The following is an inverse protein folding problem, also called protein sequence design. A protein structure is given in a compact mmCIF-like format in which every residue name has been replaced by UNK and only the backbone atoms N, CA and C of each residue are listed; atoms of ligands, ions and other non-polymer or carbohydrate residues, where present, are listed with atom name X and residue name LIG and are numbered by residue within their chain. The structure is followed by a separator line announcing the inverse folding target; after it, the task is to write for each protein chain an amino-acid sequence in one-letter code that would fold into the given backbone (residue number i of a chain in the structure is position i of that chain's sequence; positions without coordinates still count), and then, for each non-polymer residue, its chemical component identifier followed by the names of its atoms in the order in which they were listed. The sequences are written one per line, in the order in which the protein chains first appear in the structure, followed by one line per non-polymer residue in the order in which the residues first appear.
data_IF_730239955902
#
_entry.id   IF_730239955902
#
_cell.length_a   1.000
_cell.length_b   1.000
_cell.length_c   1.000
_cell.angle_alpha   90.00
_cell.angle_beta   90.00
_cell.angle_gamma   90.00
#
_symmetry.space_group_name_H-M   'P 1'
#
loop_
_entity.id
_entity.type
_entity.pdbx_description
1 polymer ?
#
# COMPACT_ATOMS: atom_id res chain seq x y z
N UNK A 1 -35.27 31.14 -45.42
CA UNK A 1 -34.79 29.88 -45.97
C UNK A 1 -34.45 28.93 -45.67
N UNK A 2 -35.31 27.39 -45.17
CA UNK A 2 -35.76 26.34 -44.63
C UNK A 2 -34.57 25.35 -45.57
N UNK A 3 -33.51 24.31 -44.73
CA UNK A 3 -33.37 22.71 -45.59
C UNK A 3 -32.94 22.40 -44.49
N UNK A 4 -33.85 21.15 -43.64
CA UNK A 4 -33.56 20.22 -43.01
C UNK A 4 -32.72 19.26 -43.93
N UNK A 5 -32.07 17.99 -43.63
CA UNK A 5 -31.72 16.55 -43.85
C UNK A 5 -31.27 16.34 -42.45
N UNK A 6 -31.57 15.30 -41.60
CA UNK A 6 -32.23 13.82 -41.82
C UNK A 6 -31.02 13.09 -41.60
N UNK A 7 -31.59 12.43 -40.46
CA UNK A 7 -31.14 11.41 -39.47
C UNK A 7 -31.13 10.21 -40.20
N UNK A 8 -30.08 9.38 -39.40
CA UNK A 8 -29.79 7.80 -40.28
C UNK A 8 -29.14 7.47 -38.67
N UNK A 9 -30.42 6.32 -38.32
CA UNK A 9 -30.22 6.10 -37.42
C UNK A 9 -30.12 4.61 -37.15
N UNK A 10 -29.20 3.70 -37.40
CA UNK A 10 -29.20 2.28 -37.66
C UNK A 10 -29.23 1.63 -36.56
N UNK A 11 -30.23 0.84 -36.06
CA UNK A 11 -30.30 -0.36 -35.43
C UNK A 11 -30.09 -1.29 -35.69
N UNK A 12 -28.98 -2.02 -35.50
CA UNK A 12 -29.00 -3.54 -35.80
C UNK A 12 -29.14 -4.55 -34.13
N UNK A 13 -30.65 -5.08 -34.56
CA UNK A 13 -31.06 -6.27 -33.23
C UNK A 13 -30.49 -7.63 -33.88
N UNK A 14 -29.65 -8.34 -33.37
CA UNK A 14 -29.42 -9.51 -33.62
C UNK A 14 -29.78 -9.98 -32.57
N UNK A 15 -30.58 -11.01 -33.36
CA UNK A 15 -31.30 -12.02 -32.41
C UNK A 15 -31.04 -13.19 -32.60
N UNK A 16 -30.80 -13.83 -31.67
CA UNK A 16 -30.22 -15.04 -30.92
C UNK A 16 -31.34 -15.77 -29.70
N UNK A 17 -32.16 -16.47 -30.85
CA UNK A 17 -33.10 -17.62 -30.33
C UNK A 17 -32.10 -18.86 -29.92
N UNK A 18 -31.47 -19.45 -29.05
CA UNK A 18 -31.06 -20.78 -28.82
C UNK A 18 -32.58 -21.92 -28.07
N UNK A 19 -33.01 -22.80 -28.61
CA UNK A 19 -34.09 -23.78 -28.57
C UNK A 19 -34.07 -24.71 -27.35
N UNK A 20 -34.67 -24.98 -26.27
CA UNK A 20 -34.10 -26.14 -25.58
C UNK A 20 -34.48 -27.26 -26.13
N UNK A 21 -34.05 -28.26 -25.57
CA UNK A 21 -34.51 -29.74 -25.69
C UNK A 21 -33.00 -30.16 -25.46
N UNK A 22 -32.98 -31.60 -24.63
CA UNK A 22 -33.77 -32.42 -23.72
C UNK A 22 -33.24 -33.32 -23.02
N UNK A 23 -33.39 -34.14 -21.59
CA UNK A 23 -33.34 -35.66 -21.13
C UNK A 23 -31.95 -36.07 -20.55
N UNK A 24 -31.89 -36.19 -19.50
CA UNK A 24 -32.49 -36.77 -18.62
C UNK A 24 -31.66 -37.88 -17.55
N UNK A 25 -31.22 -37.71 -16.48
CA UNK A 25 -31.23 -39.23 -15.60
C UNK A 25 -29.85 -39.46 -14.89
N UNK A 26 -28.95 -40.04 -13.89
CA UNK A 26 -29.46 -39.95 -12.66
C UNK A 26 -28.15 -40.48 -12.07
N UNK A 27 -28.07 -40.26 -10.20
CA UNK A 27 -27.47 -40.75 -9.81
C UNK A 27 -26.98 -39.30 -8.75
N UNK A 28 -27.54 -39.07 -7.45
CA UNK A 28 -27.81 -40.01 -6.19
C UNK A 28 -26.46 -40.45 -6.01
N UNK A 29 -25.63 -39.65 -4.78
CA UNK A 29 -25.87 -40.19 -3.36
C UNK A 29 -25.94 -38.70 -2.26
N UNK A 30 -26.84 -38.19 -1.59
CA UNK A 30 -26.45 -37.89 -0.44
C UNK A 30 -26.59 -38.73 0.45
N UNK A 31 -25.85 -38.35 1.53
CA UNK A 31 -25.41 -39.29 2.84
C UNK A 31 -26.29 -38.43 3.72
N UNK A 32 -27.27 -38.71 4.03
CA UNK A 32 -27.88 -37.93 5.26
C UNK A 32 -27.90 -39.49 6.21
N UNK A 33 -27.19 -39.33 7.11
CA UNK A 33 -27.70 -40.15 8.29
C UNK A 33 -28.76 -39.44 9.60
N UNK A 34 -29.71 -40.03 9.60
CA UNK A 34 -30.58 -39.86 10.30
C UNK A 34 -30.49 -40.27 11.92
N UNK A 35 -30.91 -39.20 12.73
CA UNK A 35 -31.01 -39.60 14.27
C UNK A 35 -32.04 -40.66 14.53
N UNK A 36 -31.32 -41.49 15.56
CA UNK A 36 -32.13 -42.47 15.69
C UNK A 36 -32.36 -42.48 17.61
N UNK A 37 -33.05 -41.97 17.92
CA UNK A 37 -33.43 -41.51 19.75
C UNK A 37 -33.92 -42.84 19.82
N UNK A 38 -33.43 -43.50 20.66
CA UNK A 38 -34.04 -44.77 21.73
C UNK A 38 -33.91 -44.05 22.80
N UNK A 39 -35.32 -44.14 23.95
CA UNK A 39 -35.28 -43.49 25.30
C UNK A 39 -35.80 -45.07 26.06
N UNK A 40 -34.79 -45.28 27.19
CA UNK A 40 -35.14 -45.76 28.33
C UNK A 40 -34.01 -46.08 28.75
N UNK A 41 -34.31 -46.09 30.15
CA UNK A 41 -34.77 -45.68 31.38
C UNK A 41 -33.90 -45.77 32.47
N UNK A 42 -34.35 -45.21 33.53
CA UNK A 42 -33.91 -44.84 35.03
C UNK A 42 -32.74 -45.46 35.44
N UNK A 43 -31.89 -45.10 36.63
CA UNK A 43 -31.22 -46.04 38.01
C UNK A 43 -30.02 -45.32 38.35
N UNK A 44 -30.22 -43.92 39.29
CA UNK A 44 -29.73 -43.64 40.58
C UNK A 44 -27.97 -44.38 40.54
N UNK A 45 -27.55 -43.06 41.08
CA UNK A 45 -26.16 -43.08 41.91
C UNK A 45 -24.42 -43.02 41.25
N UNK A 46 -24.39 -42.56 41.97
CA UNK A 46 -24.04 -41.33 43.09
C UNK A 46 -22.49 -40.14 42.59
N UNK A 47 -22.93 -38.67 42.44
CA UNK A 47 -21.46 -38.06 42.26
C UNK A 47 -20.25 -38.42 43.09
N UNK A 48 -18.75 -38.56 41.84
CA UNK A 48 -17.92 -38.32 42.94
C UNK A 48 -17.50 -36.82 41.87
N UNK A 49 -17.06 -36.00 43.72
CA UNK A 49 -16.28 -34.87 43.12
C UNK A 49 -15.30 -35.19 42.71
N UNK A 50 -14.98 -34.21 41.66
CA UNK A 50 -13.66 -34.76 41.13
C UNK A 50 -13.51 -33.24 40.29
N UNK A 51 -12.78 -32.45 41.12
CA UNK A 51 -12.03 -31.52 40.91
C UNK A 51 -10.76 -31.85 39.74
N UNK A 52 -10.72 -33.03 38.98
CA UNK A 52 -9.99 -33.10 38.08
C UNK A 52 -9.57 -32.17 36.92
N UNK A 53 -8.30 -30.94 37.63
CA UNK A 53 -7.91 -30.66 36.65
C UNK A 53 -8.07 -30.26 35.00
N UNK A 54 -8.44 -29.22 34.91
CA UNK A 54 -8.37 -28.62 33.29
C UNK A 54 -6.90 -28.22 33.61
N UNK A 55 -5.65 -29.66 33.06
CA UNK A 55 -4.54 -29.54 32.12
C UNK A 55 -4.65 -27.53 31.55
N UNK A 56 -3.13 -27.43 32.16
CA UNK A 56 -2.46 -26.19 31.71
C UNK A 56 -2.26 -26.23 30.33
N UNK A 57 -3.58 -25.27 29.57
CA UNK A 57 -3.26 -24.61 28.35
C UNK A 57 -1.82 -24.24 27.57
N UNK A 58 -1.46 -25.41 27.13
CA UNK A 58 -0.43 -25.09 26.33
C UNK A 58 0.27 -23.62 26.22
N UNK A 59 0.98 -23.01 27.72
CA UNK A 59 1.67 -22.07 27.57
C UNK A 59 2.72 -21.72 26.47
N UNK A 60 2.73 -22.37 25.12
CA UNK A 60 3.33 -22.02 24.19
C UNK A 60 3.56 -20.37 24.59
N UNK A 61 5.08 -20.17 24.17
CA UNK A 61 5.68 -18.55 24.80
C UNK A 61 4.68 -17.40 24.28
N UNK A 62 3.54 -17.33 24.80
CA UNK A 62 2.83 -15.61 24.16
C UNK A 62 3.66 -14.92 23.30
N UNK A 63 3.46 -14.26 22.26
CA UNK A 63 4.51 -13.68 21.16
C UNK A 63 4.37 -12.34 22.16
N UNK A 64 5.11 -11.62 23.06
CA UNK A 64 5.51 -10.60 23.54
C UNK A 64 5.25 -9.14 22.55
N UNK A 65 3.92 -8.56 22.71
CA UNK A 65 4.05 -7.28 21.79
C UNK A 65 5.17 -6.04 22.44
N UNK A 66 5.53 -5.72 22.94
CA UNK A 66 6.27 -4.91 23.64
C UNK A 66 7.75 -5.29 23.18
N UNK A 67 8.23 -6.48 23.31
CA UNK A 67 10.02 -6.67 23.00
C UNK A 67 9.65 -7.55 21.68
N UNK A 68 8.94 -7.98 21.01
CA UNK A 68 8.68 -8.68 19.65
C UNK A 68 8.44 -8.04 18.54
N UNK A 69 7.04 -7.45 18.58
CA UNK A 69 6.16 -6.92 17.96
C UNK A 69 6.61 -5.13 17.48
N UNK A 70 6.20 -4.78 18.33
CA UNK A 70 6.51 -3.00 19.07
C UNK A 70 7.71 -2.82 18.18
N UNK A 71 9.08 -3.11 17.92
CA UNK A 71 10.47 -3.45 17.35
C UNK A 71 9.83 -2.97 16.32
N UNK A 72 9.79 -4.12 15.81
CA UNK A 72 9.25 -3.97 14.14
C UNK A 72 8.65 -3.50 13.51
N UNK A 73 7.54 -2.81 14.48
CA UNK A 73 6.03 -1.96 13.96
C UNK A 73 7.37 -0.42 14.01
N UNK A 74 7.72 -0.04 14.84
CA UNK A 74 8.73 0.97 15.09
C UNK A 74 9.44 0.81 13.93
N UNK A 75 10.40 -0.28 13.25
CA UNK A 75 10.94 -0.22 12.23
C UNK A 75 10.36 0.09 10.57
N UNK A 76 9.50 -0.60 10.31
CA UNK A 76 8.89 -0.61 9.15
C UNK A 76 7.51 -0.01 8.71
N UNK A 77 6.75 0.15 9.89
CA UNK A 77 5.37 1.13 9.76
C UNK A 77 5.39 2.26 10.07
N UNK A 78 6.03 2.80 11.37
CA UNK A 78 6.38 4.14 12.29
C UNK A 78 5.84 4.85 11.53
N UNK A 79 6.91 5.08 10.91
CA UNK A 79 7.60 6.43 9.87
C UNK A 79 6.31 6.72 9.13
N UNK A 80 5.41 5.75 8.95
CA UNK A 80 4.07 6.39 7.25
C UNK A 80 3.30 6.42 8.31
N UNK A 81 3.10 5.43 9.05
CA UNK A 81 1.55 5.30 10.16
C UNK A 81 1.22 5.87 11.40
N UNK A 82 1.89 6.44 11.81
CA UNK A 82 2.98 7.83 12.82
C UNK A 82 2.21 9.21 12.70
N UNK A 83 1.80 9.94 13.78
CA UNK A 83 2.24 11.60 13.68
C UNK A 83 1.44 12.00 12.05
N UNK A 84 2.00 12.95 11.05
CA UNK A 84 1.60 13.33 10.21
C UNK A 84 2.19 12.59 8.33
N UNK A 85 2.53 11.15 9.39
CA UNK A 85 3.06 10.37 7.97
C UNK A 85 1.63 10.02 7.23
N UNK A 86 2.52 9.81 5.80
CA UNK A 86 0.99 9.51 4.61
C UNK A 86 0.51 8.66 4.98
N UNK A 87 0.46 6.99 6.19
CA UNK A 87 -0.35 6.77 5.74
C UNK A 87 -1.16 6.39 7.03
N UNK A 88 -0.87 7.30 7.88
CA UNK A 88 -1.92 7.87 9.02
C UNK A 88 -3.37 7.77 9.15
N UNK A 89 -3.83 8.12 7.40
CA UNK A 89 -5.21 8.34 6.53
C UNK A 89 -5.97 7.38 6.80
N UNK A 90 -4.87 6.74 6.08
CA UNK A 90 -5.43 5.08 5.76
C UNK A 90 -5.30 3.96 7.01
N UNK A 91 -4.62 4.22 8.26
CA UNK A 91 -4.33 3.59 9.52
C UNK A 91 -3.55 4.29 10.08
N UNK A 92 -3.75 4.59 11.22
CA UNK A 92 -2.82 4.83 12.23
C UNK A 92 -2.61 4.63 13.65
N UNK A 93 -1.37 4.03 13.68
CA UNK A 93 -0.62 3.88 14.60
C UNK A 93 0.19 4.26 15.68
N UNK A 94 -0.24 5.41 15.95
CA UNK A 94 0.51 6.16 17.64
C UNK A 94 0.92 5.42 18.32
N UNK A 95 -0.58 4.30 18.53
CA UNK A 95 -0.24 3.63 20.01
C UNK A 95 -0.20 2.03 20.07
N UNK A 96 0.17 1.92 20.94
CA UNK A 96 0.20 -0.22 21.04
C UNK A 96 -1.42 -0.03 21.01
N UNK A 97 -2.22 0.72 21.96
CA UNK A 97 -4.24 0.15 21.48
C UNK A 97 -4.08 0.25 19.67
N UNK A 98 -3.82 1.17 19.05
CA UNK A 98 -3.89 1.54 17.71
C UNK A 98 -3.28 0.38 17.32
N UNK A 99 -2.44 -0.16 17.11
CA UNK A 99 -1.33 -1.00 16.38
C UNK A 99 -2.44 -2.39 16.54
N UNK A 100 -2.95 -3.09 17.76
CA UNK A 100 -3.39 -3.96 18.05
C UNK A 100 -5.17 -4.30 17.59
N UNK A 101 -5.43 -3.00 17.73
CA UNK A 101 -6.84 -2.60 16.85
C UNK A 101 -6.60 -2.84 15.19
N UNK A 102 -5.76 -2.54 14.64
CA UNK A 102 -5.71 -2.68 13.25
C UNK A 102 -4.51 -3.81 13.05
N UNK A 103 -4.59 -5.10 14.16
CA UNK A 103 -3.75 -5.91 14.05
C UNK A 103 -4.33 -7.31 12.64
N UNK A 104 -5.54 -7.73 12.53
CA UNK A 104 -5.79 -8.09 11.25
C UNK A 104 -5.35 -7.79 10.22
N UNK A 105 -5.81 -6.34 9.87
CA UNK A 105 -5.27 -5.71 8.73
C UNK A 105 -3.63 -5.82 8.38
N UNK A 106 -3.12 -5.47 9.19
CA UNK A 106 -1.50 -5.69 9.04
C UNK A 106 -0.90 -7.13 9.27
N UNK A 107 -1.96 -7.90 9.79
CA UNK A 107 -1.46 -9.33 8.92
C UNK A 107 -1.54 -9.89 7.92
N UNK A 108 -2.33 -9.07 7.43
CA UNK A 108 -2.79 -9.71 5.78
C UNK A 108 -1.91 -8.94 4.76
N UNK A 109 -1.46 -7.64 5.31
CA UNK A 109 -0.73 -6.59 4.25
C UNK A 109 0.44 -7.15 4.40
N UNK A 110 0.97 -7.71 5.58
CA UNK A 110 2.13 -7.95 5.72
C UNK A 110 2.23 -10.08 5.22
N UNK A 111 1.52 -10.48 5.24
CA UNK A 111 1.05 -12.01 4.91
C UNK A 111 1.54 -11.80 3.22
N UNK A 112 0.57 -10.97 2.60
CA UNK A 112 0.22 -10.61 1.20
C UNK A 112 1.53 -10.06 0.78
N UNK A 113 2.77 -9.41 1.51
CA UNK A 113 3.68 -8.68 1.30
C UNK A 113 3.68 -7.30 0.65
N UNK A 114 1.83 -7.04 0.76
CA UNK A 114 1.85 -5.63 -0.03
C UNK A 114 2.38 -4.58 1.16
N UNK A 115 2.81 -4.56 2.40
CA UNK A 115 3.29 -3.82 3.36
C UNK A 115 4.33 -4.34 4.31
N UNK A 116 5.54 -3.91 4.80
CA UNK A 116 5.68 -2.16 3.82
C UNK A 116 6.22 -2.46 2.24
N UNK A 117 5.87 -1.52 1.85
CA UNK A 117 5.97 -1.28 0.21
C UNK A 117 7.32 -1.03 -0.24
N UNK A 118 7.40 -2.51 -0.30
CA UNK A 118 8.99 -1.94 -0.80
C UNK A 118 9.65 -2.42 -1.99
N UNK A 119 9.63 -1.85 -3.21
CA UNK A 119 9.65 -2.57 -4.76
C UNK A 119 11.28 -2.97 -4.61
N UNK A 120 12.27 -2.75 -4.12
CA UNK A 120 13.62 -2.87 -4.80
C UNK A 120 14.03 -4.40 -4.07
N UNK A 121 14.46 -5.11 -4.43
CA UNK A 121 14.99 -6.59 -4.75
C UNK A 121 16.43 -6.76 -3.81
N UNK A 122 16.14 -7.46 -2.79
CA UNK A 122 16.59 -7.91 -2.29
C UNK A 122 18.76 -8.27 -3.08
N UNK A 123 18.55 -8.53 -4.42
CA UNK A 123 19.44 -8.94 -5.11
C UNK A 123 20.33 -7.72 -5.69
N UNK A 124 20.42 -6.35 -5.11
CA UNK A 124 21.12 -5.64 -5.39
C UNK A 124 21.83 -5.36 -4.08
N UNK A 125 22.88 -4.35 -4.10
CA UNK A 125 23.88 -4.09 -2.74
C UNK A 125 22.66 -3.46 -1.85
N UNK A 126 23.13 -3.60 -0.21
CA UNK A 126 22.39 -2.86 0.50
C UNK A 126 21.68 -1.48 0.79
N UNK A 127 20.64 -1.50 0.68
CA UNK A 127 20.12 -0.41 0.85
C UNK A 127 20.41 0.21 2.17
N UNK A 128 20.53 1.61 2.40
CA UNK A 128 20.52 2.08 3.71
C UNK A 128 19.23 2.34 3.77
N UNK A 129 18.57 2.23 5.05
CA UNK A 129 17.12 2.69 6.17
C UNK A 129 16.03 1.36 5.25
N UNK A 130 17.06 0.27 4.88
CA UNK A 130 15.55 -0.72 4.34
C UNK A 130 14.53 -0.69 5.51
N UNK A 131 13.43 -0.69 4.64
CA UNK A 131 12.20 -1.13 5.73
C UNK A 131 11.84 -2.03 5.34
N UNK A 132 12.34 -3.45 4.44
CA UNK A 132 12.26 -4.45 4.46
C UNK A 132 11.52 -5.56 5.70
N UNK A 133 10.37 -6.15 5.79
CA UNK A 133 10.38 -7.61 6.36
C UNK A 133 11.18 -8.54 6.32
N UNK A 134 12.13 -9.14 6.83
CA UNK A 134 12.59 -10.53 7.01
C UNK A 134 11.29 -11.87 7.03
N UNK A 135 12.00 -12.88 6.64
CA UNK A 135 10.37 -13.88 7.22
C UNK A 135 10.12 -13.95 8.52
N UNK A 136 11.30 -14.17 8.95
CA UNK A 136 10.89 -14.52 10.50
C UNK A 136 9.96 -13.29 11.53
N UNK A 137 10.24 -11.92 10.73
CA UNK A 137 9.35 -10.82 11.78
C UNK A 137 8.28 -10.69 10.70
N UNK A 138 7.82 -11.21 9.61
CA UNK A 138 6.42 -11.54 8.68
C UNK A 138 5.86 -12.16 9.29
N UNK A 139 6.58 -13.63 9.63
CA UNK A 139 5.53 -14.64 10.48
C UNK A 139 5.27 -14.38 11.89
N UNK A 140 6.22 -13.80 12.02
CA UNK A 140 6.01 -13.08 13.87
C UNK A 140 4.78 -12.70 13.82
N UNK A 141 4.44 -11.45 12.93
CA UNK A 141 3.52 -10.28 12.97
C UNK A 141 1.84 -11.05 12.92
N UNK A 142 2.24 -11.90 11.65
CA UNK A 142 1.22 -12.99 11.05
C UNK A 142 0.54 -13.61 12.39
N UNK A 143 1.61 -14.46 13.64
CA UNK A 143 1.21 -15.56 14.03
C UNK A 143 0.28 -14.32 15.08
N UNK A 144 1.26 -13.01 15.67
CA UNK A 144 0.16 -13.00 17.05
C UNK A 144 -0.92 -11.74 16.31
N UNK A 145 -1.03 -11.16 15.19
CA UNK A 145 -2.40 -10.96 14.71
C UNK A 145 -3.52 -12.45 14.35
N UNK A 146 -2.94 -13.42 14.65
CA UNK A 146 -3.71 -14.41 14.38
C UNK A 146 -4.38 -14.70 15.80
N UNK A 147 -3.32 -14.87 17.02
CA UNK A 147 -3.11 -14.76 17.78
C UNK A 147 -3.91 -13.76 18.97
N UNK A 148 -5.21 -13.01 18.12
CA UNK A 148 -5.92 -11.85 18.96
C UNK A 148 -5.16 -10.77 19.10
N UNK A 149 -3.58 -10.44 18.91
CA UNK A 149 -2.90 -9.25 18.82
C UNK A 149 -3.04 -8.69 20.54
N UNK A 150 -2.93 -9.63 21.52
CA UNK A 150 -2.00 -9.60 22.78
C UNK A 150 -1.36 -8.42 22.82
N UNK A 151 -1.66 -7.39 24.06
CA UNK A 151 -0.47 -6.46 24.02
C UNK A 151 -0.30 -6.41 25.65
N UNK A 152 1.22 -6.44 25.86
CA UNK A 152 1.88 -6.67 27.16
C UNK A 152 2.33 -5.23 27.75
N UNK A 153 1.69 -4.20 27.24
CA UNK A 153 2.39 -2.67 27.38
C UNK A 153 1.17 -2.05 27.96
N UNK A 154 1.19 -0.78 28.59
CA UNK A 154 0.45 -0.18 28.40
C UNK A 154 -0.52 0.84 26.79
N UNK A 155 -1.61 0.54 27.04
CA UNK A 155 -2.34 0.47 25.47
C UNK A 155 -2.00 2.08 24.94
N UNK A 156 -1.56 3.16 25.98
CA UNK A 156 -1.32 4.70 25.39
C UNK A 156 0.51 4.26 25.41
N UNK A 157 1.15 3.32 25.19
CA UNK A 157 2.64 3.10 24.93
C UNK A 157 3.03 4.01 23.02
N UNK A 158 3.35 5.06 23.49
CA UNK A 158 3.71 5.40 22.72
C UNK A 158 4.21 4.81 21.34
N UNK A 159 4.05 4.45 19.94
CA UNK A 159 5.01 4.08 18.49
C UNK A 159 5.89 4.92 17.88
N UNK A 160 6.81 5.05 18.52
CA UNK A 160 7.78 6.06 17.26
C UNK A 160 8.76 5.47 16.26
N UNK A 161 8.90 6.08 15.30
CA UNK A 161 9.72 5.60 14.26
C UNK A 161 11.05 5.57 14.87
N UNK A 162 11.42 4.17 14.16
CA UNK A 162 13.05 4.21 14.90
C UNK A 162 14.49 5.01 14.18
N UNK A 163 13.54 5.70 12.90
CA UNK A 163 14.32 6.23 11.82
C UNK A 163 13.40 7.29 11.62
N UNK A 164 14.72 8.67 11.62
CA UNK A 164 14.07 9.70 11.33
C UNK A 164 13.86 9.70 9.50
N UNK A 165 12.85 11.06 9.20
CA UNK A 165 13.17 10.86 7.30
C UNK A 165 14.20 10.79 6.92
N UNK A 166 15.40 10.23 6.15
CA UNK A 166 16.33 10.67 5.05
C UNK A 166 15.74 12.36 4.45
N UNK A 167 16.52 13.28 4.97
CA UNK A 167 17.23 14.13 3.37
C UNK A 167 17.92 14.49 3.55
N UNK A 168 18.72 15.37 2.77
CA UNK A 168 19.62 15.57 1.41
C UNK A 168 20.35 16.79 2.80
N UNK A 169 21.45 16.75 3.14
CA UNK A 169 22.33 16.99 3.71
C UNK A 169 23.05 17.56 2.58
N UNK A 170 23.33 17.64 1.68
CA UNK A 170 23.69 18.72 0.68
C UNK A 170 23.26 18.69 -0.46
N UNK A 171 22.78 19.68 -1.35
CA UNK A 171 22.49 19.11 -2.90
C UNK A 171 23.19 20.45 -3.90
N UNK A 172 23.26 20.50 -4.95
CA UNK A 172 23.89 21.20 -5.73
C UNK A 172 22.95 22.35 -6.57
N UNK A 173 21.64 21.81 -6.64
CA UNK A 173 20.16 22.51 -7.38
C UNK A 173 19.03 22.29 -6.46
N UNK A 174 18.28 23.19 -6.37
CA UNK A 174 17.00 23.25 -5.62
C UNK A 174 16.33 23.77 -6.63
N UNK A 175 14.85 22.90 -7.12
CA UNK A 175 13.61 23.15 -7.70
C UNK A 175 12.62 23.43 -7.56
N UNK A 176 11.73 23.97 -8.24
CA UNK A 176 10.44 24.72 -7.76
C UNK A 176 9.31 24.70 -9.19
N UNK A 177 8.18 24.01 -9.27
CA UNK A 177 7.73 24.13 -9.82
C UNK A 177 7.04 25.89 -9.81
N UNK A 178 7.04 26.51 -10.95
CA UNK A 178 6.26 27.86 -11.28
C UNK A 178 5.40 28.02 -11.06
N UNK A 179 4.05 26.98 -11.08
CA UNK A 179 2.69 27.10 -11.28
C UNK A 179 2.51 26.50 -9.84
N UNK A 180 1.19 26.47 -8.96
CA UNK A 180 0.84 25.82 -8.10
C UNK A 180 -0.81 25.22 -8.52
N UNK A 181 -0.89 24.21 -8.25
CA UNK A 181 -1.80 23.62 -8.52
C UNK A 181 -2.84 22.92 -7.45
N UNK A 182 -4.38 22.93 -7.05
CA UNK A 182 -5.06 23.29 -5.77
C UNK A 182 -5.88 22.04 -5.70
N UNK A 183 -5.72 21.15 -6.79
CA UNK A 183 -6.36 19.65 -6.90
C UNK A 183 -8.33 20.07 -7.24
N UNK A 184 -8.46 18.83 -7.84
CA UNK A 184 -9.97 18.68 -8.34
C UNK A 184 -10.60 18.21 -7.19
N UNK A 185 -11.79 18.97 -6.61
CA UNK A 185 -12.22 18.23 -5.11
C UNK A 185 -13.17 17.03 -5.91
N UNK A 186 -13.35 16.00 -5.48
CA UNK A 186 -13.79 14.62 -5.38
C UNK A 186 -13.54 13.53 -6.54
N UNK A 187 -12.29 13.53 -6.42
CA UNK A 187 -11.41 12.78 -7.71
C UNK A 187 -10.45 11.66 -6.47
N UNK A 188 -10.70 10.72 -6.27
CA UNK A 188 -9.83 9.73 -5.51
C UNK A 188 -8.45 9.25 -7.06
N UNK A 189 -7.11 9.58 -6.11
CA UNK A 189 -6.09 9.83 -6.61
C UNK A 189 -5.98 10.49 -8.25
N UNK A 190 -5.57 11.46 -8.23
CA UNK A 190 -5.16 12.29 -9.45
C UNK A 190 -3.81 12.32 -9.63
N UNK A 191 -3.09 12.51 -10.97
CA UNK A 191 -1.58 12.27 -11.54
C UNK A 191 -1.44 13.95 -12.36
N UNK A 192 -0.81 14.54 -11.89
CA UNK A 192 -0.22 16.06 -12.21
C UNK A 192 1.03 15.76 -12.66
N UNK A 193 1.66 16.38 -13.91
CA UNK A 193 3.25 16.32 -14.17
C UNK A 193 3.64 17.61 -14.17
N UNK A 194 4.43 18.16 -13.85
CA UNK A 194 5.13 19.54 -13.64
C UNK A 194 6.27 19.75 -14.26
N UNK A 195 6.89 20.92 -14.60
CA UNK A 195 8.20 20.74 -15.50
C UNK A 195 9.50 21.71 -14.39
N UNK A 196 10.66 20.61 -14.06
CA UNK A 196 11.62 21.29 -13.89
C UNK A 196 12.84 21.03 -14.45
N UNK A 197 12.91 21.99 -14.64
CA UNK A 197 14.39 21.88 -15.26
C UNK A 197 15.53 22.66 -14.80
N UNK A 198 16.62 22.05 -14.60
CA UNK A 198 17.44 22.04 -14.42
C UNK A 198 18.81 22.41 -14.79
N UNK A 199 18.52 23.12 -15.95
CA UNK A 199 19.60 23.83 -16.85
C UNK A 199 20.50 23.66 -16.57
N UNK A 200 20.79 22.65 -16.88
CA UNK A 200 21.97 21.83 -17.43
C UNK A 200 22.44 22.26 -18.35
N UNK A 201 23.77 22.55 -18.67
CA UNK A 201 24.89 23.09 -19.94
C UNK A 201 25.49 22.08 -20.54
N UNK A 202 25.96 20.92 -19.46
CA UNK A 202 26.77 20.25 -20.22
C UNK A 202 26.38 18.86 -18.78
N UNK A 203 26.77 17.55 -19.11
CA UNK A 203 26.23 15.97 -19.12
C UNK A 203 26.70 16.41 -17.77
N UNK A 204 26.16 15.94 -16.69
CA UNK A 204 25.86 15.69 -14.94
C UNK A 204 25.21 14.18 -14.66
N UNK A 205 26.07 13.52 -13.89
CA UNK A 205 24.95 12.40 -13.17
C UNK A 205 24.43 13.08 -11.67
N UNK A 206 23.20 12.40 -11.92
CA UNK A 206 22.17 12.71 -10.90
C UNK A 206 22.78 11.49 -9.55
N UNK A 207 22.99 11.93 -8.47
CA UNK A 207 23.57 10.87 -7.40
C UNK A 207 22.78 10.94 -6.20
N UNK A 208 21.86 11.81 -5.84
CA UNK A 208 20.60 12.17 -5.42
C UNK A 208 19.46 13.06 -5.44
N UNK A 209 18.32 12.64 -4.74
CA UNK A 209 17.41 13.88 -5.00
C UNK A 209 16.31 13.54 -4.03
N UNK A 210 15.89 15.00 -3.28
CA UNK A 210 14.75 14.92 -2.54
C UNK A 210 13.71 15.15 -2.78
N UNK A 211 12.46 14.96 -2.40
CA UNK A 211 11.05 15.90 -3.01
C UNK A 211 10.42 16.24 -1.86
N UNK A 212 10.24 17.38 -1.92
CA UNK A 212 9.41 18.22 -0.64
C UNK A 212 7.77 18.60 -1.00
N UNK A 213 7.50 18.15 -0.86
CA UNK A 213 5.77 18.40 -0.40
C UNK A 213 5.50 19.26 -0.01
N UNK A 214 4.21 20.30 -0.65
CA UNK A 214 4.37 21.56 0.02
C UNK A 214 3.16 21.35 0.91
N UNK A 215 2.09 19.75 1.03
CA UNK A 215 1.02 19.15 1.73
C UNK A 215 0.99 17.98 2.08
N UNK A 216 1.78 17.19 3.08
CA UNK A 216 2.43 15.76 3.07
C UNK A 216 0.76 15.40 3.40
N UNK A 217 -0.05 15.89 3.70
CA UNK A 217 -1.25 15.07 3.64
C UNK A 217 -2.10 14.77 2.19
N UNK A 218 -1.69 15.14 1.40
CA UNK A 218 -2.43 15.27 -0.05
C UNK A 218 -1.35 14.35 -1.05
N UNK A 219 -0.56 14.75 -1.01
CA UNK A 219 0.93 14.45 -1.77
C UNK A 219 1.29 12.91 -1.67
N UNK A 220 0.57 11.48 -2.29
CA UNK A 220 0.55 10.25 -2.13
C UNK A 220 2.13 9.54 -2.65
N UNK A 221 2.27 10.29 -3.85
CA UNK A 221 3.50 9.45 -4.60
C UNK A 221 4.64 10.56 -5.49
N UNK A 222 5.43 10.26 -5.78
CA UNK A 222 5.96 11.55 -7.07
C UNK A 222 6.66 10.31 -7.99
N UNK A 223 6.62 10.04 -9.29
CA UNK A 223 7.48 9.87 -10.19
C UNK A 223 8.34 11.19 -10.91
N UNK A 224 9.37 10.53 -11.42
CA UNK A 224 10.53 11.71 -12.38
C UNK A 224 10.48 10.65 -13.21
N UNK A 225 10.39 11.80 -14.00
CA UNK A 225 11.06 11.22 -15.60
C UNK A 225 12.02 12.30 -16.05
N UNK A 226 13.25 11.42 -16.84
CA UNK A 226 14.23 11.99 -17.64
C UNK A 226 13.02 12.30 -19.33
N UNK A 227 13.13 13.54 -19.78
CA UNK A 227 12.57 14.47 -21.13
C UNK A 227 13.80 14.45 -21.81
N UNK A 228 14.70 14.33 -23.11
CA UNK A 228 14.94 15.33 -23.72
C UNK A 228 14.51 16.37 -24.11
N UNK A 229 16.14 17.59 -24.40
CA UNK A 229 15.62 19.18 -24.61
C UNK A 229 14.60 18.98 -26.25
N UNK A 230 14.33 18.00 -27.21
CA UNK A 230 13.89 17.79 -28.13
C UNK A 230 12.27 17.89 -27.98
N UNK A 231 11.55 17.41 -26.59
CA UNK A 231 10.43 17.90 -26.11
C UNK A 231 9.90 18.77 -25.44
N UNK A 232 10.81 19.34 -24.85
CA UNK A 232 10.77 20.93 -24.20
C UNK A 232 9.50 21.65 -24.75
N UNK A 233 9.29 21.95 -26.16
CA UNK A 233 8.52 22.56 -26.79
C UNK A 233 6.99 21.68 -26.66
N UNK A 234 6.73 19.96 -26.85
CA UNK A 234 5.75 19.81 -26.35
C UNK A 234 5.42 19.76 -24.91
N UNK A 235 6.16 19.40 -24.10
CA UNK A 235 5.81 19.80 -22.30
C UNK A 235 5.03 21.30 -22.30
N UNK A 236 5.61 22.23 -22.66
CA UNK A 236 5.16 23.45 -22.55
C UNK A 236 3.61 23.91 -23.43
N UNK A 237 3.65 23.20 -23.96
CA UNK A 237 2.68 23.06 -25.00
C UNK A 237 1.46 22.09 -24.30
N UNK A 238 1.94 21.56 -23.52
CA UNK A 238 0.81 20.80 -22.27
C UNK A 238 0.80 21.16 -20.85
N UNK A 239 1.15 21.80 -20.30
CA UNK A 239 1.48 22.84 -19.19
C UNK A 239 0.38 23.76 -19.35
N UNK A 240 1.14 24.68 -20.98
CA UNK A 240 -0.14 25.61 -21.29
C UNK A 240 -1.43 25.17 -21.50
N UNK A 241 -1.94 23.71 -21.45
CA UNK A 241 -3.55 23.62 -21.99
C UNK A 241 -4.60 23.61 -21.36
N UNK A 242 -4.18 23.36 -20.05
CA UNK A 242 -4.97 23.80 -18.50
C UNK A 242 -4.40 24.76 -17.50
N UNK A 243 -5.99 25.03 -17.06
CA UNK A 243 -5.89 26.46 -16.20
C UNK A 243 -5.46 26.32 -14.56
N UNK A 244 -4.73 25.15 -14.47
CA UNK A 244 -4.01 24.99 -13.25
C UNK A 244 -2.47 24.29 -13.76
N UNK A 245 -1.25 24.95 -12.84
CA UNK A 245 -0.14 24.46 -13.25
C UNK A 245 -0.36 22.38 -13.24
N UNK A 246 0.68 22.53 -14.47
CA UNK A 246 0.94 21.34 -14.64
C UNK A 246 0.24 20.79 -15.96
N UNK A 247 -0.02 19.52 -16.43
CA UNK A 247 -1.07 18.47 -16.84
C UNK A 247 -1.68 17.22 -16.04
N UNK A 248 -2.61 16.97 -16.27
CA UNK A 248 -3.06 15.20 -16.36
C UNK A 248 -2.25 14.27 -17.07
N UNK A 249 -1.47 13.45 -16.02
CA UNK A 249 -0.60 12.22 -16.52
C UNK A 249 -0.60 11.14 -15.72
N UNK A 250 -1.70 10.63 -16.15
CA UNK A 250 -1.72 8.71 -15.83
C UNK A 250 -0.67 8.17 -16.24
N UNK A 251 0.03 7.77 -15.41
CA UNK A 251 1.16 6.38 -15.61
C UNK A 251 2.51 6.95 -16.27
N UNK A 252 2.43 8.19 -16.91
CA UNK A 252 3.33 8.51 -18.25
C UNK A 252 3.15 9.82 -18.54
N UNK A 253 4.19 10.65 -18.64
CA UNK A 253 4.33 12.27 -19.20
C UNK A 253 3.57 12.91 -20.61
N UNK A 254 2.85 11.68 -21.19
CA UNK A 254 2.17 11.64 -22.11
C UNK A 254 2.97 12.74 -23.67
N UNK A 255 4.36 12.71 -23.25
CA UNK A 255 5.10 13.83 -24.22
C UNK A 255 5.86 11.78 -25.18
N UNK A 256 5.82 11.15 -25.22
CA UNK A 256 6.37 10.15 -26.20
C UNK A 256 7.73 9.74 -26.13
N UNK A 257 8.43 10.40 -25.03
CA UNK A 257 9.87 10.12 -24.68
C UNK A 257 9.61 9.69 -22.64
N UNK A 258 9.82 8.21 -22.42
CA UNK A 258 9.73 8.62 -20.91
C UNK A 258 10.91 7.36 -20.19
N UNK A 259 11.43 8.39 -20.12
CA UNK A 259 12.65 7.36 -19.15
C UNK A 259 12.21 7.71 -18.12
N UNK A 260 11.80 6.84 -16.95
CA UNK A 260 11.45 6.57 -15.61
C UNK A 260 12.74 6.64 -15.16
N UNK A 261 13.18 7.68 -14.23
CA UNK A 261 14.00 7.98 -13.46
C UNK A 261 13.62 7.54 -12.08
N UNK A 262 12.67 7.39 -11.39
CA UNK A 262 12.10 7.64 -9.70
C UNK A 262 11.28 6.92 -9.69
N UNK A 263 11.01 6.32 -9.03
CA UNK A 263 9.39 6.24 -8.06
C UNK A 263 9.83 6.19 -6.65
N UNK A 264 9.15 7.38 -6.21
CA UNK A 264 9.14 8.09 -4.70
C UNK A 264 7.50 7.80 -4.11
N UNK A 265 8.23 6.98 -2.88
CA UNK A 265 7.07 7.69 -1.78
C UNK A 265 7.49 8.46 -0.39
N UNK A 266 6.42 9.23 0.06
CA UNK A 266 7.13 10.48 1.14
C UNK A 266 8.09 9.37 2.30
N UNK A 267 9.11 10.25 2.75
CA UNK A 267 10.20 9.62 3.69
C UNK A 267 10.88 8.48 3.00
N UNK A 268 11.30 7.93 1.51
CA UNK A 268 12.51 7.17 1.18
C UNK A 268 12.76 7.98 0.42
N UNK A 269 14.37 7.96 0.90
CA UNK A 269 15.59 8.41 -0.28
C UNK A 269 15.71 6.84 -1.10
N UNK A 270 15.58 7.48 -2.27
CA UNK A 270 15.98 6.20 -3.45
C UNK A 270 17.45 6.74 -3.31
N UNK A 271 18.07 5.60 -2.49
CA UNK A 271 19.57 5.32 -2.12
C UNK A 271 20.71 6.13 -2.87
N UNK A 272 21.29 6.69 -2.32
CA UNK A 272 22.66 7.75 -3.20
C UNK A 272 23.46 6.06 -3.43
N UNK A 273 23.84 6.16 -4.97
CA UNK A 273 24.63 5.18 -5.32
C UNK A 273 26.05 5.83 -4.90
N UNK A 274 26.45 5.45 -3.77
CA UNK A 274 27.64 5.91 -3.71
C UNK A 274 28.92 5.40 -4.61
N UNK A 275 28.89 5.62 -5.45
CA UNK A 275 29.87 5.14 -6.40
C UNK A 275 31.16 6.07 -6.36
N UNK A 276 32.11 5.40 -5.50
CA UNK A 276 33.03 6.06 -5.11
C UNK A 276 34.54 6.28 -6.69
N UNK A 277 34.55 7.55 -6.03
CA UNK A 277 35.32 8.23 -7.15
C UNK A 277 36.65 7.30 -8.05
N UNK A 278 36.62 7.39 -9.07
CA UNK A 278 37.99 7.29 -9.71
C UNK A 278 37.89 8.60 -10.67
#
# INVERSE_FOLDING_TARGET
MVLKLAKQLIFVTALFTFLVACSSNSNESVETISSESTNQDTSSAPYPDSEERLNEEDTGNLISFGNEILPIIENACALCHTGRGPGVPHAKLDTAAEVSAYAFAIGAVVDSGYMPPWPASDLSVPFLHDASLDVDQRELIVEWAQAGAPVDVDGDTPVMPSQEVPFLVAYDQELSSPNFYDGERGQPDEYRCFIFDPQLTETKYLTGYEFIPDQTEVVHHLVGYRVTAEYREAADRKDASEDQGGWSCFGSTGLGSDEILTFGLQGQELSSIKTDSV
#
